data_IF_778061399701
#
_entry.id   IF_778061399701
#
_cell.length_a   1.000
_cell.length_b   1.000
_cell.length_c   1.000
_cell.angle_alpha   90.00
_cell.angle_beta   90.00
_cell.angle_gamma   90.00
#
_symmetry.space_group_name_H-M   'P 1'
#
loop_
_entity.id
_entity.type
_entity.pdbx_description
1 polymer ?
#
# COMPACT_ATOMS: atom_id res chain seq x y z
N UNK A 1 -2.27 -35.11 -1.63
CA UNK A 1 -2.35 -34.92 -1.52
C UNK A 1 -2.22 -35.14 -1.84
N UNK A 2 -1.99 -34.62 -1.77
CA UNK A 2 -2.04 -34.26 -2.04
C UNK A 2 -1.62 -33.85 -2.04
N UNK A 3 -1.82 -34.21 -2.19
CA UNK A 3 -1.69 -33.88 -2.56
C UNK A 3 -1.43 -33.07 -2.83
N UNK A 4 -1.40 -33.23 -2.31
CA UNK A 4 -1.53 -32.48 -2.69
C UNK A 4 -1.66 -32.21 -2.62
N UNK A 5 -1.41 -31.57 -2.66
CA UNK A 5 -1.48 -31.52 -2.61
C UNK A 5 -0.98 -30.38 -2.69
N UNK A 6 -1.06 -30.51 -2.88
CA UNK A 6 -1.03 -30.01 -2.91
C UNK A 6 -0.86 -28.58 -3.47
N UNK A 7 -0.84 -28.27 -3.53
CA UNK A 7 0.16 -27.56 -3.68
C UNK A 7 -0.43 -26.58 -3.52
N UNK A 8 -0.87 -26.85 -3.42
CA UNK A 8 -1.28 -25.76 -3.08
C UNK A 8 -1.34 -24.87 -2.23
N UNK A 9 -0.82 -24.94 -1.58
CA UNK A 9 -0.84 -24.09 -1.08
C UNK A 9 0.06 -23.09 -1.17
N UNK A 10 0.17 -22.86 -1.87
CA UNK A 10 1.37 -22.46 -2.49
C UNK A 10 1.66 -21.39 -2.15
N UNK A 11 0.72 -20.55 -3.13
CA UNK A 11 0.63 -19.13 -3.18
C UNK A 11 0.52 -18.45 -1.80
N UNK A 12 1.05 -18.42 -0.60
CA UNK A 12 1.11 -17.63 0.00
C UNK A 12 1.71 -16.35 -0.15
N UNK A 13 1.18 -14.63 0.19
CA UNK A 13 1.67 -13.46 0.16
C UNK A 13 2.58 -13.27 0.95
N UNK A 14 3.92 -12.18 0.45
CA UNK A 14 4.36 -12.07 1.69
C UNK A 14 3.56 -10.42 1.68
N UNK A 15 3.71 -10.41 2.97
CA UNK A 15 3.11 -8.93 3.10
C UNK A 15 4.33 -8.17 4.51
N UNK A 16 4.13 -7.10 4.08
CA UNK A 16 5.41 -6.28 4.96
C UNK A 16 4.53 -4.96 5.31
N UNK A 17 4.19 -4.23 6.51
CA UNK A 17 3.61 -3.58 6.95
C UNK A 17 4.51 -2.53 7.78
N UNK A 18 4.34 -0.92 8.04
CA UNK A 18 5.21 -0.08 8.71
C UNK A 18 3.88 0.89 8.80
N UNK A 19 4.20 1.67 10.40
CA UNK A 19 3.51 2.68 10.84
C UNK A 19 4.34 3.47 11.26
N UNK A 20 3.69 4.83 10.35
CA UNK A 20 4.68 6.17 11.06
C UNK A 20 3.77 7.23 11.92
N UNK A 21 4.32 8.47 12.32
CA UNK A 21 3.46 9.40 12.70
C UNK A 21 3.66 10.07 11.65
N UNK A 22 2.50 10.92 10.98
CA UNK A 22 2.28 12.07 10.40
C UNK A 22 1.37 12.74 10.43
N UNK A 23 1.92 14.15 10.55
CA UNK A 23 0.84 14.95 10.83
C UNK A 23 0.34 15.61 9.50
N UNK A 24 -0.75 16.37 9.28
CA UNK A 24 -1.48 17.14 8.24
C UNK A 24 -2.67 16.23 7.57
N UNK A 25 -3.29 17.45 6.67
CA UNK A 25 -4.69 16.92 6.34
C UNK A 25 -4.40 15.13 5.44
N UNK A 26 -5.91 14.52 5.66
CA UNK A 26 -6.17 13.46 5.34
C UNK A 26 -5.31 13.48 3.01
N UNK A 27 -5.96 14.45 2.70
CA UNK A 27 -5.93 15.08 1.35
C UNK A 27 -4.86 14.66 1.16
N UNK A 28 -3.80 15.39 1.46
CA UNK A 28 -2.73 15.96 0.98
C UNK A 28 -1.70 14.44 1.34
N UNK A 29 -1.94 13.79 2.27
CA UNK A 29 -1.24 12.62 2.42
C UNK A 29 -1.66 11.51 1.71
N UNK A 30 -3.42 11.35 1.67
CA UNK A 30 -3.79 10.72 0.28
C UNK A 30 -2.95 11.22 -1.26
N UNK A 31 -2.71 12.03 -1.59
CA UNK A 31 -1.81 12.87 -3.32
C UNK A 31 -0.96 12.40 -2.88
N UNK A 32 -0.20 13.04 -1.55
CA UNK A 32 1.40 12.34 -1.48
C UNK A 32 1.55 11.17 -1.70
N UNK A 33 0.71 10.14 -1.26
CA UNK A 33 0.48 8.77 -1.19
C UNK A 33 0.47 8.24 -2.67
N UNK A 34 -0.20 8.98 -3.58
CA UNK A 34 -0.84 8.20 -4.90
C UNK A 34 0.74 8.73 -5.63
N UNK A 35 1.29 9.88 -5.58
CA UNK A 35 2.18 10.45 -6.36
C UNK A 35 3.97 9.19 -5.86
N UNK A 36 3.46 8.59 -4.70
CA UNK A 36 4.63 7.71 -4.44
C UNK A 36 4.39 6.57 -4.86
N UNK A 37 3.41 5.91 -4.86
CA UNK A 37 2.42 4.79 -5.55
C UNK A 37 3.25 4.88 -6.93
N UNK A 38 2.71 5.81 -8.04
CA UNK A 38 2.73 6.24 -8.92
C UNK A 38 4.36 6.11 -9.64
N UNK A 39 5.14 6.62 -8.53
CA UNK A 39 6.45 6.62 -9.04
C UNK A 39 7.06 5.47 -8.81
N UNK A 40 6.32 4.69 -7.95
CA UNK A 40 7.35 2.80 -8.44
C UNK A 40 6.49 2.41 -8.59
N UNK A 41 5.69 2.64 -9.87
CA UNK A 41 4.89 2.12 -10.94
C UNK A 41 3.78 1.10 -10.17
N UNK A 42 2.98 1.58 -9.55
CA UNK A 42 1.75 1.08 -8.82
C UNK A 42 0.68 1.75 -9.63
N UNK A 43 0.73 1.73 -10.51
CA UNK A 43 -0.17 2.29 -11.43
C UNK A 43 -1.59 1.79 -11.98
N UNK A 44 -1.48 0.72 -11.33
CA UNK A 44 -3.05 -0.37 -11.77
C UNK A 44 -3.65 0.24 -11.18
N UNK A 45 -5.04 -0.09 -11.24
CA UNK A 45 -6.30 0.32 -10.20
C UNK A 45 -5.91 1.34 -9.05
N UNK A 46 -5.46 2.27 -9.78
CA UNK A 46 -4.70 3.37 -8.48
C UNK A 46 -5.84 4.35 -8.33
N UNK A 47 -6.14 4.33 -7.01
CA UNK A 47 -7.37 4.94 -6.21
C UNK A 47 -7.36 5.39 -5.14
N UNK A 48 -8.01 6.49 -4.78
CA UNK A 48 -8.43 6.81 -3.14
C UNK A 48 -9.88 6.61 -2.75
N UNK A 49 -9.56 5.88 -1.47
CA UNK A 49 -11.28 5.75 -0.69
C UNK A 49 -11.50 6.86 0.22
N UNK A 50 -11.90 7.86 -0.29
CA UNK A 50 -11.73 9.03 0.65
C UNK A 50 -13.22 9.86 0.93
N UNK A 51 -14.17 10.45 1.28
CA UNK A 51 -14.98 11.20 1.26
C UNK A 51 -15.07 12.54 1.77
N UNK A 52 -14.58 13.42 1.06
CA UNK A 52 -14.14 14.77 1.36
C UNK A 52 -16.14 15.18 2.20
N UNK A 53 -16.92 14.87 1.41
CA UNK A 53 -18.52 15.64 1.69
C UNK A 53 -18.67 15.62 2.89
N UNK A 54 -17.75 14.17 3.97
CA UNK A 54 -18.42 13.51 5.11
C UNK A 54 -17.51 14.15 6.34
N UNK A 55 -16.37 14.91 5.87
CA UNK A 55 -15.01 15.93 6.49
C UNK A 55 -14.52 14.09 7.15
N UNK A 56 -14.27 13.68 6.40
CA UNK A 56 -13.40 12.27 6.94
C UNK A 56 -12.31 12.60 7.27
N UNK A 57 -11.75 11.77 8.46
CA UNK A 57 -10.58 11.89 9.03
C UNK A 57 -9.45 10.99 8.44
N UNK A 58 -9.99 9.88 8.09
CA UNK A 58 -9.31 8.93 7.42
C UNK A 58 -9.48 8.40 5.98
N UNK A 59 -8.38 8.28 5.51
CA UNK A 59 -8.62 7.74 3.92
C UNK A 59 -7.69 6.69 3.29
N UNK A 60 -7.78 5.92 2.31
CA UNK A 60 -6.92 5.23 1.93
C UNK A 60 -6.35 5.44 0.24
N UNK A 61 -5.18 5.10 -0.02
CA UNK A 61 -4.83 5.09 -1.48
C UNK A 61 -4.17 3.58 -1.77
N UNK A 62 -4.64 3.21 -2.92
CA UNK A 62 -4.08 1.82 -3.31
C UNK A 62 -3.24 1.87 -4.81
N UNK A 63 -2.60 0.76 -5.31
CA UNK A 63 -2.15 0.77 -6.48
C UNK A 63 -1.47 -0.71 -6.70
N UNK A 64 -2.18 -1.14 -7.89
CA UNK A 64 -1.12 -2.54 -8.10
C UNK A 64 0.26 -2.41 -8.78
N UNK A 65 1.41 -2.80 -8.94
CA UNK A 65 2.31 -2.66 -9.51
C UNK A 65 2.45 -3.28 -11.04
N UNK A 66 2.33 -2.55 -11.99
CA UNK A 66 2.23 -2.74 -13.18
C UNK A 66 2.79 -3.98 -13.68
N UNK A 67 4.22 -3.83 -13.18
CA UNK A 67 5.48 -5.29 -13.56
C UNK A 67 4.83 -6.17 -13.10
N UNK A 68 4.49 -6.49 -11.49
CA UNK A 68 4.15 -7.78 -10.90
C UNK A 68 2.93 -7.91 -10.25
N UNK A 69 2.75 -8.94 -9.68
CA UNK A 69 1.48 -9.00 -8.75
C UNK A 69 1.42 -8.89 -7.61
N UNK A 70 2.20 -7.11 -7.12
CA UNK A 70 2.04 -6.52 -5.84
C UNK A 70 0.96 -5.75 -5.77
N UNK A 71 0.38 -5.47 -4.54
CA UNK A 71 -0.46 -4.16 -4.31
C UNK A 71 -0.25 -3.63 -2.61
N UNK A 72 -0.03 -2.26 -3.46
CA UNK A 72 0.09 -1.57 -1.95
C UNK A 72 -1.06 -1.03 -1.50
N UNK A 73 -1.06 -0.12 -0.09
CA UNK A 73 -2.17 0.42 0.37
C UNK A 73 -1.46 1.38 1.58
N UNK A 74 -1.80 2.25 1.06
CA UNK A 74 -1.56 3.74 2.48
C UNK A 74 -2.27 4.19 3.05
N UNK A 75 -2.43 3.94 4.17
CA UNK A 75 -4.07 4.34 5.11
C UNK A 75 -3.47 5.72 6.00
N UNK A 76 -4.09 6.60 5.64
CA UNK A 76 -3.87 8.53 6.45
C UNK A 76 -5.12 8.44 7.35
N UNK A 77 -4.52 8.62 8.69
CA UNK A 77 -5.47 8.73 9.37
C UNK A 77 -4.70 9.56 10.44
N UNK A 78 -5.57 10.87 9.80
CA UNK A 78 -5.50 12.63 10.66
C UNK A 78 -5.73 12.33 12.02
N UNK A 79 -7.06 11.74 12.35
CA UNK A 79 -7.29 11.86 13.80
C UNK A 79 -6.17 10.94 14.41
N UNK A 80 -5.69 9.99 14.20
CA UNK A 80 -4.99 9.62 15.42
C UNK A 80 -3.32 10.06 14.87
N UNK A 81 -3.04 10.76 13.93
CA UNK A 81 -1.48 11.45 13.70
C UNK A 81 -0.70 10.12 13.06
N UNK A 82 -1.02 8.96 11.98
CA UNK A 82 -0.50 7.74 12.10
C UNK A 82 -0.62 7.88 10.46
N UNK A 83 0.05 7.62 9.98
CA UNK A 83 0.56 7.16 7.94
C UNK A 83 0.65 5.36 8.57
N UNK A 84 -0.22 4.70 7.68
CA UNK A 84 0.52 3.31 7.37
C UNK A 84 0.73 2.55 6.02
N UNK A 85 1.47 1.90 5.84
CA UNK A 85 2.00 1.30 4.19
C UNK A 85 1.92 -0.30 4.65
N UNK A 86 1.22 -0.64 3.91
CA UNK A 86 1.08 -2.40 3.70
C UNK A 86 1.42 -2.30 2.08
N UNK A 87 2.34 -3.83 2.00
CA UNK A 87 3.12 -4.23 0.69
C UNK A 87 2.65 -5.46 0.32
N UNK A 88 2.36 -5.84 -0.22
CA UNK A 88 1.95 -7.37 -0.47
C UNK A 88 1.81 -7.72 -2.16
N UNK A 89 2.59 -9.30 -1.99
CA UNK A 89 2.62 -9.87 -3.20
C UNK A 89 3.05 -11.29 -3.68
N UNK A 90 3.26 -11.92 -4.67
CA UNK A 90 3.45 -13.20 -4.53
C UNK A 90 5.08 -13.51 -4.73
N UNK A 91 5.67 -12.65 -4.86
CA UNK A 91 7.21 -12.65 -4.82
C UNK A 91 8.00 -11.61 -3.86
N UNK A 92 8.74 -12.65 -2.78
CA UNK A 92 9.31 -12.06 -1.88
C UNK A 92 10.28 -10.89 -2.00
N UNK A 93 10.82 -11.07 -3.07
CA UNK A 93 12.01 -9.99 -3.22
C UNK A 93 11.62 -8.82 -3.82
N UNK A 94 11.07 -9.00 -4.85
CA UNK A 94 10.32 -7.81 -5.32
C UNK A 94 8.84 -7.14 -4.38
N UNK A 95 8.57 -7.83 -3.51
CA UNK A 95 7.52 -7.37 -2.32
C UNK A 95 8.52 -6.41 -1.63
N UNK A 96 9.41 -7.23 -1.26
CA UNK A 96 10.36 -6.67 -0.21
C UNK A 96 10.83 -5.21 -0.72
N UNK A 97 11.39 -5.14 -1.77
CA UNK A 97 12.36 -4.12 -2.58
C UNK A 97 11.21 -2.62 -2.50
N UNK A 98 9.92 -3.32 -3.57
CA UNK A 98 9.05 -2.21 -3.29
C UNK A 98 8.46 -1.87 -2.28
N UNK A 99 8.48 -2.68 -0.86
CA UNK A 99 7.99 -1.61 0.01
C UNK A 99 9.63 -0.85 0.71
N UNK A 100 10.39 -1.23 0.53
CA UNK A 100 11.38 -0.65 0.66
C UNK A 100 11.55 0.93 0.00
N UNK A 101 11.39 0.78 -1.28
CA UNK A 101 11.27 2.13 -2.12
C UNK A 101 10.04 3.22 -1.51
N UNK A 102 8.89 2.73 -0.84
CA UNK A 102 8.15 3.02 -0.62
C UNK A 102 8.21 3.47 0.80
N UNK A 103 8.58 3.37 1.56
CA UNK A 103 9.33 3.44 2.83
C UNK A 103 10.01 4.41 3.40
N UNK A 104 11.17 4.36 2.53
CA UNK A 104 12.16 5.56 2.05
C UNK A 104 11.68 6.71 1.59
N UNK A 105 10.48 6.27 0.91
CA UNK A 105 10.06 7.89 -0.18
C UNK A 105 9.61 8.86 1.06
N UNK A 106 9.59 10.40 1.05
CA UNK A 106 8.82 11.24 1.82
C UNK A 106 8.16 11.51 1.14
N UNK A 107 6.78 11.33 1.28
CA UNK A 107 5.29 11.71 1.17
C UNK A 107 4.20 11.99 2.59
#
# INVERSE_FOLDING_TARGET
MALSLGGEAIARPFVYVASFAHGGAVKECLDSGEMALKKFKFMEKTWQDYNPKENAKVGRVYGTHAESSTTAVILCDQKDGVTSLAVGGLDQQVTWDLYGDLFKTEW
#
